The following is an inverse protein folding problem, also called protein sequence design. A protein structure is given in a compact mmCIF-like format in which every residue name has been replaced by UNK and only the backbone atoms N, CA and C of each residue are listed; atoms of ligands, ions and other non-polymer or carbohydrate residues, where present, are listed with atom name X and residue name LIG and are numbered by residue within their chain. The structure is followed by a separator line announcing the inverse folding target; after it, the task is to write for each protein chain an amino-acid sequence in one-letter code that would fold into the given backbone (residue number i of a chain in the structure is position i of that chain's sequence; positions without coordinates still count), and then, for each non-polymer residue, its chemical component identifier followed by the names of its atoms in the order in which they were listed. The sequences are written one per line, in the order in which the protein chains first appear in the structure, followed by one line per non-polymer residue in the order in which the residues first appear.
data_IF_248517838269
#
_entry.id   IF_248517838269
#
_cell.length_a   1.000
_cell.length_b   1.000
_cell.length_c   1.000
_cell.angle_alpha   90.00
_cell.angle_beta   90.00
_cell.angle_gamma   90.00
#
_symmetry.space_group_name_H-M   'P 1'
#
loop_
_entity.id
_entity.type
_entity.pdbx_description
1 polymer ?
#
# COMPACT_ATOMS: atom_id res chain seq x y z
N UNK A 1 -19.66 -16.83 1.85
CA UNK A 1 -18.69 -17.00 0.40
C UNK A 1 -17.73 -17.80 0.91
N UNK A 2 -17.38 -18.64 0.19
CA UNK A 2 -16.07 -19.28 0.31
C UNK A 2 -15.01 -18.79 -0.11
N UNK A 3 -14.28 -18.54 0.96
CA UNK A 3 -12.61 -17.86 0.56
C UNK A 3 -11.88 -17.87 -0.48
N UNK A 4 -12.28 -19.39 -1.36
CA UNK A 4 -11.65 -19.81 -2.47
C UNK A 4 -12.40 -19.00 -3.59
N UNK A 5 -13.83 -18.56 -3.57
CA UNK A 5 -14.70 -17.46 -4.73
C UNK A 5 -14.34 -16.29 -4.30
N UNK A 6 -13.55 -15.57 -3.09
CA UNK A 6 -13.21 -14.33 -3.06
C UNK A 6 -11.71 -14.53 -3.47
N UNK A 7 -10.44 -14.97 -3.68
CA UNK A 7 -9.34 -15.20 -4.48
C UNK A 7 -9.50 -15.34 -5.62
N UNK A 8 -10.44 -16.25 -6.18
CA UNK A 8 -10.42 -15.63 -7.95
C UNK A 8 -11.38 -14.29 -8.22
N UNK A 9 -11.92 -13.87 -7.54
CA UNK A 9 -12.42 -12.62 -8.30
C UNK A 9 -11.21 -11.49 -7.71
N UNK A 10 -10.61 -11.51 -6.88
CA UNK A 10 -9.50 -10.41 -6.13
C UNK A 10 -8.14 -10.89 -7.69
N UNK A 11 -7.93 -12.54 -7.92
CA UNK A 11 -7.23 -12.69 -9.08
C UNK A 11 -7.92 -12.21 -10.45
N UNK A 12 -9.12 -11.86 -10.73
CA UNK A 12 -9.73 -11.62 -12.33
C UNK A 12 -9.66 -10.20 -12.09
N UNK A 13 -9.08 -9.40 -10.97
CA UNK A 13 -9.06 -8.04 -10.94
C UNK A 13 -7.58 -7.64 -11.10
N UNK A 14 -6.74 -8.28 -10.46
CA UNK A 14 -5.32 -7.10 -10.20
C UNK A 14 -4.45 -8.86 -10.85
N UNK A 15 -4.49 -9.37 -11.32
CA UNK A 15 -3.84 -10.79 -11.55
C UNK A 15 -3.75 -11.96 -10.49
N UNK A 16 -2.96 -13.11 -11.25
CA UNK A 16 -2.90 -14.15 -10.23
C UNK A 16 -1.81 -13.75 -9.27
N UNK A 17 -0.52 -13.31 -9.94
CA UNK A 17 0.41 -13.41 -9.33
C UNK A 17 0.53 -11.68 -8.16
N UNK A 18 -0.43 -11.57 -8.24
CA UNK A 18 -1.07 -10.17 -7.43
C UNK A 18 -1.59 -10.35 -6.30
N UNK A 19 -2.03 -11.36 -5.96
CA UNK A 19 -3.06 -12.04 -4.54
C UNK A 19 -1.77 -12.92 -4.07
N UNK A 20 -1.65 -12.51 -2.90
CA UNK A 20 -1.37 -13.47 -1.93
C UNK A 20 -2.30 -14.08 -0.54
N UNK A 21 -2.30 -15.52 -0.79
CA UNK A 21 -3.30 -15.91 0.31
C UNK A 21 -2.95 -17.34 0.83
N UNK A 22 -1.69 -17.48 0.75
CA UNK A 22 -0.83 -18.96 1.44
C UNK A 22 -0.59 -17.89 2.40
N UNK A 23 -0.93 -19.01 3.56
CA UNK A 23 -0.56 -18.66 5.22
C UNK A 23 1.37 -17.99 5.02
N UNK A 24 1.89 -18.53 4.43
CA UNK A 24 3.62 -18.58 4.40
C UNK A 24 3.89 -17.11 3.78
N UNK A 25 3.01 -16.39 2.46
CA UNK A 25 2.70 -15.08 1.86
C UNK A 25 2.55 -14.35 3.31
N UNK A 26 1.18 -14.41 3.72
CA UNK A 26 0.34 -13.58 4.54
C UNK A 26 1.43 -13.08 6.04
N UNK A 27 2.28 -14.20 6.35
CA UNK A 27 2.91 -13.65 7.52
C UNK A 27 3.76 -12.63 7.50
N UNK A 28 4.26 -12.03 6.38
CA UNK A 28 4.94 -10.61 5.91
C UNK A 28 3.97 -9.53 6.06
N UNK A 29 2.79 -9.48 6.34
CA UNK A 29 1.72 -8.49 6.52
C UNK A 29 1.17 -8.81 8.09
N UNK A 30 1.46 -9.62 8.64
CA UNK A 30 0.29 -9.80 9.88
C UNK A 30 0.46 -8.42 11.15
N UNK A 31 1.54 -7.85 10.73
CA UNK A 31 1.26 -6.29 11.42
C UNK A 31 2.60 -5.10 10.96
N UNK A 32 2.65 -3.96 11.23
CA UNK A 32 3.05 -3.22 10.97
C UNK A 32 5.16 -2.95 11.77
N UNK A 33 5.72 -1.72 12.04
CA UNK A 33 6.31 -1.91 13.08
C UNK A 33 6.32 -1.94 14.51
N UNK A 34 4.89 -2.09 14.88
CA UNK A 34 4.49 -1.79 16.12
C UNK A 34 4.38 -4.00 15.75
N UNK A 35 4.86 -4.63 16.48
CA UNK A 35 5.31 -6.34 16.51
C UNK A 35 4.53 -7.05 18.10
N UNK A 36 3.96 -5.86 18.55
CA UNK A 36 2.97 -6.46 20.31
C UNK A 36 1.93 -7.10 19.47
N UNK A 37 1.06 -6.81 18.72
CA UNK A 37 0.09 -7.69 17.88
C UNK A 37 0.13 -8.21 16.57
N UNK A 38 -0.57 -9.21 16.59
CA UNK A 38 -0.07 -9.98 14.84
C UNK A 38 -1.30 -10.30 14.45
N UNK A 39 -2.03 -9.80 13.31
CA UNK A 39 -3.25 -10.19 12.92
C UNK A 39 -3.00 -10.53 11.19
N UNK A 40 -3.33 -11.55 10.98
CA UNK A 40 -3.06 -12.41 9.17
C UNK A 40 -4.74 -11.76 8.49
N UNK A 41 -4.41 -10.79 7.46
CA UNK A 41 -5.50 -10.34 6.40
C UNK A 41 -5.95 -11.90 5.77
N UNK A 42 -7.03 -12.05 5.40
CA UNK A 42 -7.50 -12.90 4.83
C UNK A 42 -7.25 -13.08 3.36
N UNK A 43 -6.46 -11.97 2.82
CA UNK A 43 -5.58 -11.91 1.32
C UNK A 43 -5.05 -11.06 1.47
N UNK A 44 -3.92 -10.55 1.03
CA UNK A 44 -3.47 -9.31 0.69
C UNK A 44 -3.18 -9.11 -1.35
N UNK A 45 -3.69 -8.04 -1.83
CA UNK A 45 -3.29 -7.27 -2.85
C UNK A 45 -2.50 -6.60 -3.44
N UNK A 46 -2.00 -6.60 -4.77
CA UNK A 46 -1.09 -6.04 -4.73
C UNK A 46 -1.57 -5.27 -6.41
N UNK A 47 -1.97 -4.17 -6.18
CA UNK A 47 -2.19 -3.30 -7.41
C UNK A 47 -1.26 -2.58 -7.75
N UNK A 48 -1.61 -2.25 -9.59
CA UNK A 48 -0.38 -1.33 -9.93
C UNK A 48 -1.27 -0.47 -10.95
N UNK A 49 -2.58 0.02 -10.78
CA UNK A 49 -3.44 1.17 -11.00
C UNK A 49 -4.13 1.49 -10.19
N UNK A 50 -4.83 2.90 -10.06
CA UNK A 50 -5.75 3.40 -9.79
C UNK A 50 -7.26 2.62 -9.95
N UNK A 51 -7.41 1.71 -10.97
CA UNK A 51 -8.77 1.16 -11.60
C UNK A 51 -8.95 -0.19 -10.69
N UNK A 52 -7.56 -0.91 -10.67
CA UNK A 52 -7.52 -1.66 -10.37
C UNK A 52 -7.45 -1.94 -8.26
N UNK A 53 -7.42 -0.82 -8.13
CA UNK A 53 -7.85 -0.28 -6.55
C UNK A 53 -8.73 -0.07 -6.40
N UNK A 54 -9.52 0.32 -7.51
CA UNK A 54 -11.27 0.80 -7.61
C UNK A 54 -12.03 -0.37 -7.11
N UNK A 55 -11.88 -1.33 -8.57
CA UNK A 55 -12.22 -2.52 -8.71
C UNK A 55 -12.35 -3.17 -7.05
N UNK A 56 -11.23 -3.10 -6.80
CA UNK A 56 -11.02 -4.20 -5.44
C UNK A 56 -11.41 -3.56 -4.25
N UNK A 57 -11.85 -2.57 -4.20
CA UNK A 57 -12.37 -1.80 -3.33
C UNK A 57 -14.04 -1.73 -3.49
N UNK A 58 -14.70 -1.54 -4.61
CA UNK A 58 -16.13 -2.06 -4.86
C UNK A 58 -16.57 -3.28 -4.50
N UNK A 59 -15.51 -4.61 -4.97
CA UNK A 59 -15.77 -5.97 -4.31
C UNK A 59 -15.92 -6.28 -3.63
N UNK A 60 -14.71 -5.34 -2.22
CA UNK A 60 -14.94 -5.60 -0.81
C UNK A 60 -15.90 -4.83 -0.28
N UNK A 61 -16.27 -3.89 -0.59
CA UNK A 61 -17.63 -3.00 -0.28
C UNK A 61 -18.89 -3.57 -0.54
N UNK A 62 -19.03 -4.59 -1.69
CA UNK A 62 -20.16 -6.08 -1.96
C UNK A 62 -20.37 -6.91 -0.91
N UNK A 63 -19.11 -7.15 -1.14
CA UNK A 63 -19.11 -8.28 -0.02
C UNK A 63 -19.16 -7.80 1.55
N UNK A 64 -18.94 -6.70 1.92
CA UNK A 64 -19.05 -6.26 3.63
C UNK A 64 -17.57 -6.76 3.98
N UNK A 65 -16.77 -6.96 3.31
CA UNK A 65 -15.17 -7.33 4.06
C UNK A 65 -14.65 -6.00 4.51
N UNK A 66 -13.79 -6.20 5.41
CA UNK A 66 -12.98 -5.11 6.37
C UNK A 66 -11.89 -4.82 4.64
N UNK A 67 -11.55 -3.58 4.82
CA UNK A 67 -10.41 -3.40 3.84
C UNK A 67 -9.31 -2.72 4.51
N UNK A 68 -8.02 -2.93 4.17
CA UNK A 68 -6.89 -2.83 5.36
C UNK A 68 -6.00 -1.98 4.55
N UNK A 69 -5.54 -0.63 4.04
CA UNK A 69 -4.95 -0.01 2.92
C UNK A 69 -3.19 -0.54 4.00
N UNK A 70 -2.66 -0.83 3.10
CA UNK A 70 -0.98 -1.08 3.54
C UNK A 70 0.14 -0.12 2.52
N UNK A 71 0.95 1.20 3.28
CA UNK A 71 2.16 1.34 2.03
C UNK A 71 3.15 0.49 2.88
N UNK A 72 4.31 1.08 3.14
CA UNK A 72 5.23 0.13 3.49
C UNK A 72 5.33 -0.62 4.68
N UNK A 73 4.48 -0.36 5.93
CA UNK A 73 4.06 -1.10 6.80
C UNK A 73 5.08 -0.22 8.15
N UNK A 74 5.74 0.83 8.31
CA UNK A 74 6.78 1.52 8.73
C UNK A 74 6.20 2.21 10.14
N UNK A 75 4.59 2.02 9.89
CA UNK A 75 4.11 2.52 11.03
C UNK A 75 3.95 2.01 12.52
N UNK A 76 4.40 2.32 13.54
CA UNK A 76 4.32 2.45 14.69
C UNK A 76 3.35 1.91 15.61
N UNK A 77 1.80 2.37 15.22
CA UNK A 77 0.34 2.69 15.40
C UNK A 77 -0.33 1.58 15.23
N UNK A 78 -0.04 0.51 14.69
CA UNK A 78 -0.91 -0.94 14.52
C UNK A 78 -2.04 -0.77 13.18
N UNK A 79 -1.50 0.63 13.07
CA UNK A 79 -2.31 1.07 11.48
C UNK A 79 -2.93 -0.01 10.90
N UNK A 80 -2.01 -1.01 10.43
CA UNK A 80 -2.44 -1.78 9.26
C UNK A 80 -2.87 -3.07 10.02
N UNK A 81 -3.43 -3.36 11.13
CA UNK A 81 -3.42 -4.83 11.80
C UNK A 81 -4.70 -5.03 11.15
N UNK A 82 -4.81 -6.82 10.35
CA UNK A 82 -5.67 -6.93 9.90
C UNK A 82 -7.11 -7.51 10.86
N UNK A 83 -7.45 -6.95 12.17
CA UNK A 83 -8.33 -7.16 13.31
C UNK A 83 -9.14 -7.67 13.38
N UNK A 84 -9.86 -8.00 11.94
CA UNK A 84 -11.17 -8.88 11.67
C UNK A 84 -10.73 -9.62 10.64
N UNK A 85 -9.89 -9.67 10.35
CA UNK A 85 -9.29 -10.44 8.98
C UNK A 85 -9.47 -9.08 7.84
N UNK A 86 -10.18 -9.87 6.97
CA UNK A 86 -10.17 -8.91 5.21
C UNK A 86 -9.40 -8.88 4.63
N UNK A 87 -9.63 -7.74 3.32
CA UNK A 87 -8.64 -7.90 2.38
C UNK A 87 -7.31 -6.38 2.70
N UNK A 88 -6.25 -6.87 2.51
CA UNK A 88 -5.18 -5.77 2.72
C UNK A 88 -4.90 -5.46 1.03
N UNK A 89 -5.36 -4.56 1.09
CA UNK A 89 -4.58 -3.43 0.11
C UNK A 89 -3.06 -2.67 -0.36
N UNK A 90 -1.81 -3.91 -0.83
CA UNK A 90 -0.80 -3.21 -0.20
C UNK A 90 -0.21 -2.48 -1.78
N UNK A 91 -0.03 -1.28 -1.68
CA UNK A 91 0.20 -0.11 -2.62
C UNK A 91 1.80 -0.11 -2.94
N UNK A 92 2.49 -0.91 -2.43
CA UNK A 92 4.27 -0.98 -3.02
C UNK A 92 4.49 -0.64 -4.17
N UNK A 93 3.36 -1.81 -5.30
CA UNK A 93 3.85 -1.48 -6.83
C UNK A 93 3.15 -0.40 -7.46
N UNK A 94 2.40 0.68 -6.75
CA UNK A 94 1.50 2.06 -7.52
C UNK A 94 3.46 2.77 -6.50
N UNK A 95 4.54 2.52 -7.54
CA UNK A 95 5.46 3.46 -6.59
C UNK A 95 6.41 4.39 -7.60
N UNK A 96 5.80 4.80 -8.43
CA UNK A 96 6.43 5.88 -9.68
C UNK A 96 6.64 7.27 -9.11
N UNK A 97 7.62 8.43 -9.47
CA UNK A 97 7.63 9.48 -9.90
C UNK A 97 7.08 9.63 -11.03
N UNK A 98 5.50 10.07 -11.42
CA UNK A 98 4.97 10.55 -12.38
C UNK A 98 5.74 11.97 -13.40
N UNK A 99 6.20 13.08 -12.40
CA UNK A 99 6.20 13.99 -12.77
C UNK A 99 6.66 15.48 -12.07
N UNK A 100 8.08 15.35 -11.85
CA UNK A 100 8.35 16.80 -11.25
C UNK A 100 8.30 17.83 -11.92
N UNK A 101 7.27 19.17 -11.28
CA UNK A 101 7.28 20.04 -11.88
C UNK A 101 8.27 21.18 -11.34
N UNK A 102 9.70 21.31 -11.58
CA UNK A 102 10.25 22.12 -10.65
C UNK A 102 10.05 23.96 -10.50
N UNK A 103 9.23 24.07 -11.86
CA UNK A 103 8.72 25.79 -11.65
C UNK A 103 7.90 25.80 -10.37
N UNK A 104 7.00 25.26 -10.36
CA UNK A 104 5.58 25.43 -9.28
C UNK A 104 6.27 24.16 -8.07
N UNK A 105 7.13 23.90 -8.22
CA UNK A 105 7.71 23.14 -6.80
C UNK A 105 6.89 21.96 -6.59
N UNK A 106 6.36 21.01 -7.60
CA UNK A 106 5.15 20.04 -6.84
C UNK A 106 5.86 18.36 -8.02
N UNK A 107 5.91 17.83 -6.57
CA UNK A 107 6.19 16.55 -7.64
C UNK A 107 4.53 16.21 -7.74
N UNK A 108 4.22 15.21 -8.92
CA UNK A 108 2.91 14.34 -8.67
C UNK A 108 3.33 12.93 -8.88
N UNK A 109 3.08 11.71 -7.76
CA UNK A 109 3.66 10.56 -7.58
C UNK A 109 2.56 9.74 -7.38
N UNK A 110 2.87 8.11 -7.08
CA UNK A 110 1.71 7.10 -6.74
C UNK A 110 1.98 7.10 -5.52
N UNK A 111 0.90 6.23 -5.18
CA UNK A 111 0.97 6.38 -3.34
C UNK A 111 1.95 5.44 -2.50
N UNK A 112 2.33 4.83 -3.29
CA UNK A 112 3.29 3.53 -3.09
C UNK A 112 5.11 4.20 -2.74
N UNK A 113 5.24 5.34 -3.55
CA UNK A 113 6.09 6.09 -3.59
C UNK A 113 7.16 6.10 -2.39
N UNK A 114 7.94 5.58 -2.32
CA UNK A 114 9.14 5.77 -1.77
C UNK A 114 9.86 7.21 -1.21
N UNK A 115 9.49 7.75 0.08
CA UNK A 115 9.66 8.82 0.36
C UNK A 115 10.70 9.97 0.00
N UNK A 116 12.09 9.38 -0.21
CA UNK A 116 13.57 9.12 -0.48
C UNK A 116 13.19 9.10 -2.15
N UNK A 117 12.81 9.26 -3.02
CA UNK A 117 12.70 8.71 -3.94
C UNK A 117 12.20 10.34 -4.95
N UNK A 118 11.48 10.73 -4.25
CA UNK A 118 10.73 12.10 -4.70
C UNK A 118 12.04 13.19 -4.47
N UNK A 119 12.75 13.02 -3.37
CA UNK A 119 14.22 13.95 -3.46
C UNK A 119 15.13 13.63 -4.61
N UNK A 120 15.40 12.69 -4.44
CA UNK A 120 16.18 11.96 -5.93
C UNK A 120 16.21 12.57 -7.37
N UNK A 121 14.65 12.16 -7.20
CA UNK A 121 14.46 12.84 -8.65
C UNK A 121 13.85 14.51 -8.64
N UNK A 122 13.67 15.28 -7.70
CA UNK A 122 13.84 16.50 -7.20
C UNK A 122 15.51 16.94 -7.78
N UNK A 123 16.46 16.51 -7.24
CA UNK A 123 17.59 16.47 -6.84
C UNK A 123 18.40 17.72 -8.21
N UNK A 124 17.87 16.91 -9.49
CA UNK A 124 18.38 17.43 -10.60
C UNK A 124 17.63 19.00 -11.07
N UNK A 125 17.23 19.24 -10.52
CA UNK A 125 16.24 20.41 -10.47
C UNK A 125 17.09 21.41 -9.14
N UNK A 126 17.68 21.37 -8.60
CA UNK A 126 18.07 22.03 -7.25
C UNK A 126 17.18 21.91 -5.88
N UNK A 127 15.67 21.18 -5.96
CA UNK A 127 14.92 21.13 -5.24
C UNK A 127 14.97 19.15 -4.26
N UNK A 128 14.53 18.96 -3.34
CA UNK A 128 14.48 18.09 -1.97
C UNK A 128 12.89 18.04 -1.69
N UNK A 129 11.91 17.06 -1.40
CA UNK A 129 10.93 16.97 -0.43
C UNK A 129 11.41 17.12 1.05
N UNK A 130 10.76 18.17 1.66
CA UNK A 130 11.24 18.45 3.06
C UNK A 130 10.54 17.66 4.04
N UNK A 131 9.94 16.42 3.82
CA UNK A 131 9.02 15.56 4.84
C UNK A 131 10.24 14.91 5.19
N UNK A 132 10.90 14.97 6.40
CA UNK A 132 11.62 13.98 6.55
C UNK A 132 11.96 12.88 7.99
N UNK A 133 10.76 11.89 7.76
CA UNK A 133 10.62 10.95 8.67
C UNK A 133 12.05 9.85 8.79
N UNK A 134 12.11 9.57 10.31
CA UNK A 134 13.20 8.38 9.88
C UNK A 134 13.17 7.49 8.87
N UNK A 135 12.04 6.87 8.61
CA UNK A 135 11.92 5.83 7.59
C UNK A 135 11.71 6.76 6.84
N UNK A 136 12.30 7.17 6.01
CA UNK A 136 12.46 7.82 4.39
C UNK A 136 12.43 7.15 3.63
N UNK A 137 13.84 6.11 3.89
CA UNK A 137 14.04 5.19 3.16
C UNK A 137 13.31 4.08 2.21
N UNK A 138 11.77 3.89 3.78
CA UNK A 138 11.33 2.96 3.51
C UNK A 138 9.80 3.12 3.28
N UNK A 139 9.35 4.57 4.05
CA UNK A 139 7.75 4.71 4.25
C UNK A 139 7.58 5.31 2.31
N UNK A 140 6.41 5.46 2.28
CA UNK A 140 5.38 5.66 1.17
C UNK A 140 4.31 7.01 1.64
N UNK A 141 4.42 7.60 0.40
CA UNK A 141 4.22 8.56 0.56
C UNK A 141 2.61 8.90 1.06
N UNK A 142 2.29 8.12 0.59
CA UNK A 142 0.80 7.44 0.68
C UNK A 142 0.08 7.23 2.24
N UNK A 143 1.69 6.62 2.71
CA UNK A 143 1.23 6.22 4.24
C UNK A 143 1.49 7.66 4.82
N UNK A 144 2.68 8.29 4.87
CA UNK A 144 3.23 9.84 5.28
C UNK A 144 1.64 10.39 5.41
N UNK A 145 0.65 10.62 4.21
CA UNK A 145 -0.06 11.35 4.08
C UNK A 145 -1.40 10.87 4.98
N UNK A 146 -1.48 9.64 5.14
CA UNK A 146 -2.12 8.97 5.87
C UNK A 146 -2.35 9.07 7.23
N UNK A 147 -1.13 9.09 7.59
CA UNK A 147 -0.37 9.60 9.41
C UNK A 147 -0.36 10.25 9.69
N UNK A 148 0.02 11.56 8.96
CA UNK A 148 0.42 12.56 9.22
C UNK A 148 1.73 12.58 10.58
#
# INVERSE_FOLDING_TARGET
MGQTNLIRELQAIVGAEAVLSAEEELLVYECDAYTLEKNLPTAVVLPRTTEEVVAVVKLCNRLKLPIIPRGAGTSLSGAVLAVDGGVMIALTRMNRVLNVDARNRRALVETGCVNAWITRDAAPHGLFFAPDPSSQSACTIGGNVATN
#
